data_IF_750732494031
#
_entry.id   IF_750732494031
#
_cell.length_a   1.000
_cell.length_b   1.000
_cell.length_c   1.000
_cell.angle_alpha   90.00
_cell.angle_beta   90.00
_cell.angle_gamma   90.00
#
_symmetry.space_group_name_H-M   'P 1'
#
loop_
_entity.id
_entity.type
_entity.pdbx_description
1 polymer ?
2 non-polymer ?
3 non-polymer ?
4 water ?
#
# COMPACT_ATOMS: atom_id res chain seq x y z
N UNK A 19 -15.47 1.51 -20.51
CA UNK A 19 -14.57 1.40 -21.66
C UNK A 19 -15.11 0.58 -22.83
N UNK A 20 -14.26 -0.22 -23.50
CA UNK A 20 -14.70 -1.12 -24.58
C UNK A 20 -14.28 -2.57 -24.38
N UNK A 21 -13.06 -2.84 -23.86
CA UNK A 21 -12.65 -4.21 -23.55
C UNK A 21 -12.89 -4.50 -22.07
N UNK A 22 -12.77 -5.77 -21.71
CA UNK A 22 -13.34 -6.27 -20.46
C UNK A 22 -12.64 -5.70 -19.23
N UNK A 23 -11.36 -5.37 -19.32
CA UNK A 23 -10.73 -4.72 -18.17
C UNK A 23 -11.22 -3.28 -18.04
N UNK A 24 -11.39 -2.61 -19.16
CA UNK A 24 -11.80 -1.22 -19.14
C UNK A 24 -13.27 -1.09 -18.74
N UNK A 25 -14.09 -2.06 -19.14
CA UNK A 25 -15.46 -2.16 -18.68
C UNK A 25 -15.53 -2.29 -17.16
N UNK A 26 -14.71 -3.16 -16.58
CA UNK A 26 -14.82 -3.33 -15.14
C UNK A 26 -14.22 -2.16 -14.38
N UNK A 27 -13.18 -1.54 -14.93
CA UNK A 27 -12.56 -0.44 -14.22
C UNK A 27 -13.56 0.72 -14.16
N UNK A 28 -14.20 1.01 -15.27
CA UNK A 28 -15.22 2.05 -15.32
C UNK A 28 -16.40 1.70 -14.42
N UNK A 29 -16.88 0.46 -14.51
CA UNK A 29 -17.91 0.02 -13.58
C UNK A 29 -17.56 0.38 -12.16
N UNK A 30 -16.40 -0.07 -11.69
CA UNK A 30 -16.13 0.10 -10.28
C UNK A 30 -15.82 1.54 -9.95
N UNK A 31 -15.27 2.28 -10.90
CA UNK A 31 -15.03 3.69 -10.65
C UNK A 31 -16.34 4.45 -10.42
N UNK A 32 -17.41 4.06 -11.12
CA UNK A 32 -18.72 4.75 -11.12
C UNK A 32 -19.73 4.08 -10.19
N UNK A 33 -19.25 3.17 -9.36
CA UNK A 33 -20.04 2.28 -8.56
C UNK A 33 -20.55 2.98 -7.34
N UNK A 34 -21.64 2.44 -6.77
CA UNK A 34 -22.28 3.03 -5.60
C UNK A 34 -21.98 2.19 -4.38
N UNK A 35 -21.22 2.68 -3.42
CA UNK A 35 -20.96 1.91 -2.21
C UNK A 35 -22.28 1.52 -1.53
N UNK A 36 -22.22 0.39 -0.84
CA UNK A 36 -23.34 -0.01 -0.02
C UNK A 36 -24.47 -0.66 -0.77
N UNK A 37 -24.46 -0.62 -2.10
CA UNK A 37 -25.42 -1.37 -2.88
C UNK A 37 -24.77 -2.67 -3.32
N UNK A 38 -25.56 -3.51 -4.01
CA UNK A 38 -25.06 -4.78 -4.54
C UNK A 38 -24.09 -4.59 -5.68
N UNK A 39 -23.83 -3.36 -6.13
CA UNK A 39 -22.77 -3.11 -7.10
C UNK A 39 -21.48 -3.83 -6.72
N UNK A 40 -21.20 -4.03 -5.44
CA UNK A 40 -19.93 -4.59 -4.99
C UNK A 40 -20.02 -6.04 -4.52
N UNK A 41 -21.11 -6.74 -4.80
CA UNK A 41 -21.21 -8.10 -4.29
C UNK A 41 -20.30 -9.03 -5.08
N UNK A 42 -19.67 -8.51 -6.12
CA UNK A 42 -18.71 -9.22 -6.91
C UNK A 42 -17.28 -9.02 -6.48
N UNK A 43 -17.02 -8.18 -5.48
CA UNK A 43 -15.67 -7.89 -5.03
C UNK A 43 -15.31 -8.88 -3.95
N UNK A 44 -14.12 -9.45 -4.05
CA UNK A 44 -13.65 -10.31 -2.98
C UNK A 44 -13.26 -9.47 -1.79
N UNK A 45 -13.67 -9.90 -0.60
CA UNK A 45 -13.24 -9.32 0.66
C UNK A 45 -12.51 -10.42 1.45
N UNK A 46 -11.17 -10.42 1.41
CA UNK A 46 -10.44 -11.46 2.10
C UNK A 46 -10.61 -11.38 3.62
N UNK A 47 -11.14 -10.26 4.11
CA UNK A 47 -11.37 -10.10 5.54
C UNK A 47 -12.74 -10.61 5.97
N UNK A 48 -13.48 -11.26 5.07
CA UNK A 48 -14.76 -11.83 5.41
C UNK A 48 -14.62 -13.33 5.71
N UNK A 49 -15.53 -13.84 6.54
CA UNK A 49 -15.44 -15.19 7.10
C UNK A 49 -16.43 -16.08 6.36
N UNK A 50 -15.98 -16.68 5.26
CA UNK A 50 -16.84 -17.56 4.48
C UNK A 50 -16.07 -18.77 4.00
N UNK A 51 -16.80 -19.68 3.36
CA UNK A 51 -16.18 -20.77 2.62
C UNK A 51 -16.20 -20.47 1.11
N UNK A 52 -15.51 -19.39 0.74
CA UNK A 52 -15.32 -19.02 -0.67
C UNK A 52 -16.64 -19.03 -1.45
N UNK A 53 -17.65 -18.34 -0.91
CA UNK A 53 -18.97 -18.33 -1.52
C UNK A 53 -19.53 -16.91 -1.52
N UNK A 54 -20.74 -16.76 -2.04
CA UNK A 54 -21.51 -15.55 -1.95
C UNK A 54 -21.38 -14.62 -3.14
N UNK A 55 -20.39 -14.83 -3.99
CA UNK A 55 -20.12 -13.90 -5.08
C UNK A 55 -20.36 -14.47 -6.46
N UNK A 56 -20.07 -15.74 -6.67
CA UNK A 56 -19.85 -16.22 -8.00
C UNK A 56 -18.35 -16.17 -8.27
N UNK A 57 -17.97 -16.18 -9.56
CA UNK A 57 -16.61 -16.55 -9.94
C UNK A 57 -15.48 -16.07 -9.03
N UNK A 58 -15.54 -14.83 -8.55
CA UNK A 58 -14.45 -14.30 -7.73
C UNK A 58 -14.17 -15.09 -6.47
N UNK A 59 -15.17 -15.20 -5.59
CA UNK A 59 -14.98 -15.84 -4.30
C UNK A 59 -14.52 -17.28 -4.45
N UNK A 60 -14.92 -17.96 -5.52
CA UNK A 60 -14.57 -19.35 -5.69
C UNK A 60 -13.09 -19.57 -5.95
N UNK A 61 -12.38 -18.54 -6.39
CA UNK A 61 -10.97 -18.67 -6.64
C UNK A 61 -10.13 -18.59 -5.38
N UNK A 62 -10.72 -18.16 -4.26
CA UNK A 62 -9.94 -17.85 -3.07
C UNK A 62 -9.43 -19.14 -2.43
N UNK A 63 -8.11 -19.21 -2.18
CA UNK A 63 -7.50 -20.35 -1.52
C UNK A 63 -6.58 -19.89 -0.39
N UNK A 64 -6.41 -20.76 0.61
CA UNK A 64 -5.40 -20.52 1.63
C UNK A 64 -4.04 -20.57 0.98
N UNK A 65 -3.14 -19.70 1.44
CA UNK A 65 -1.72 -19.76 1.08
C UNK A 65 -0.90 -19.95 2.34
N UNK A 66 0.08 -20.85 2.28
CA UNK A 66 0.80 -21.23 3.48
C UNK A 66 1.97 -20.26 3.70
N UNK A 67 2.18 -19.90 4.96
CA UNK A 67 3.19 -18.94 5.37
C UNK A 67 4.33 -19.67 6.05
N UNK A 68 5.53 -19.13 5.88
CA UNK A 68 6.70 -19.74 6.51
C UNK A 68 6.83 -19.19 7.90
N UNK A 69 6.00 -19.78 8.76
CA UNK A 69 5.76 -19.29 10.12
C UNK A 69 7.05 -19.31 10.92
N UNK A 70 7.83 -20.38 10.78
CA UNK A 70 9.09 -20.46 11.50
C UNK A 70 10.07 -19.39 11.03
N UNK A 71 9.83 -18.75 9.89
CA UNK A 71 10.82 -17.84 9.33
C UNK A 71 10.82 -16.47 9.97
N UNK A 72 9.80 -16.11 10.74
CA UNK A 72 9.76 -14.82 11.44
C UNK A 72 9.52 -15.10 12.90
N UNK A 73 10.52 -14.84 13.71
CA UNK A 73 10.38 -15.05 15.13
C UNK A 73 9.27 -14.15 15.68
N UNK A 74 8.81 -14.49 16.87
CA UNK A 74 7.95 -13.59 17.61
C UNK A 74 8.61 -12.24 17.80
N UNK A 75 9.80 -12.23 18.41
CA UNK A 75 10.51 -10.97 18.66
C UNK A 75 10.49 -10.07 17.41
N UNK A 76 10.81 -10.63 16.24
CA UNK A 76 10.93 -9.81 15.03
C UNK A 76 9.58 -9.29 14.53
N UNK A 77 8.52 -10.12 14.58
CA UNK A 77 7.18 -9.60 14.28
C UNK A 77 6.81 -8.45 15.21
N UNK A 78 6.86 -8.72 16.51
CA UNK A 78 6.58 -7.69 17.50
C UNK A 78 7.37 -6.43 17.22
N UNK A 79 8.69 -6.58 16.97
CA UNK A 79 9.56 -5.43 16.72
C UNK A 79 9.13 -4.66 15.49
N UNK A 80 8.42 -5.32 14.60
CA UNK A 80 7.96 -4.73 13.37
C UNK A 80 6.59 -4.08 13.51
N UNK A 81 5.89 -4.36 14.61
CA UNK A 81 4.52 -3.92 14.79
C UNK A 81 3.52 -4.88 14.24
N UNK A 82 3.86 -6.17 14.15
CA UNK A 82 3.06 -7.18 13.46
C UNK A 82 2.55 -8.16 14.49
N UNK A 83 1.41 -8.78 14.23
CA UNK A 83 1.01 -9.90 15.04
C UNK A 83 1.99 -11.05 14.75
N UNK A 84 2.03 -12.07 15.59
CA UNK A 84 2.89 -13.25 15.31
C UNK A 84 2.41 -13.95 14.05
N UNK A 85 3.37 -14.18 13.15
CA UNK A 85 3.06 -14.72 11.83
C UNK A 85 2.09 -15.88 11.91
N UNK A 86 2.12 -16.63 13.02
CA UNK A 86 1.21 -17.75 13.17
C UNK A 86 -0.23 -17.32 13.38
N UNK A 87 -0.45 -16.07 13.77
CA UNK A 87 -1.81 -15.54 13.78
C UNK A 87 -2.23 -14.99 12.43
N UNK A 88 -1.37 -15.03 11.40
CA UNK A 88 -1.76 -14.41 10.14
C UNK A 88 -2.62 -15.34 9.30
N UNK A 89 -3.39 -14.74 8.39
CA UNK A 89 -4.06 -15.47 7.34
C UNK A 89 -3.53 -14.96 6.01
N UNK A 90 -3.61 -15.79 4.99
CA UNK A 90 -2.98 -15.46 3.72
C UNK A 90 -3.63 -16.30 2.65
N UNK A 91 -3.70 -15.72 1.46
CA UNK A 91 -4.61 -16.20 0.45
C UNK A 91 -3.89 -16.08 -0.87
N UNK A 92 -4.25 -16.97 -1.78
CA UNK A 92 -4.03 -16.76 -3.18
C UNK A 92 -5.34 -16.84 -3.93
N UNK A 93 -5.20 -16.73 -5.23
CA UNK A 93 -6.32 -16.83 -6.14
C UNK A 93 -5.97 -17.86 -7.20
N UNK A 94 -6.81 -18.86 -7.35
CA UNK A 94 -6.63 -19.82 -8.43
C UNK A 94 -6.37 -19.07 -9.72
N UNK A 95 -5.31 -19.45 -10.41
CA UNK A 95 -4.93 -18.86 -11.69
C UNK A 95 -3.98 -17.68 -11.63
N UNK A 96 -3.52 -17.28 -10.45
CA UNK A 96 -2.68 -16.09 -10.33
C UNK A 96 -1.41 -16.45 -9.57
N UNK A 97 -0.46 -17.13 -10.21
CA UNK A 97 0.67 -17.64 -9.44
C UNK A 97 1.61 -16.53 -9.03
N UNK A 98 2.12 -16.65 -7.81
CA UNK A 98 2.97 -15.63 -7.22
C UNK A 98 2.25 -14.58 -6.36
N UNK A 99 0.91 -14.64 -6.29
CA UNK A 99 0.12 -13.59 -5.66
C UNK A 99 -0.33 -14.03 -4.27
N UNK A 100 0.07 -13.25 -3.28
CA UNK A 100 -0.38 -13.49 -1.92
C UNK A 100 -1.09 -12.26 -1.38
N UNK A 101 -2.18 -12.48 -0.66
CA UNK A 101 -2.91 -11.41 -0.02
C UNK A 101 -2.97 -11.71 1.46
N UNK A 102 -2.52 -10.75 2.27
CA UNK A 102 -2.57 -10.87 3.72
C UNK A 102 -3.41 -9.78 4.36
N UNK A 103 -4.57 -10.08 4.93
CA UNK A 103 -5.32 -9.03 5.62
C UNK A 103 -4.62 -8.60 6.88
N UNK A 104 -4.94 -7.37 7.28
CA UNK A 104 -4.20 -6.58 8.24
C UNK A 104 -3.54 -7.43 9.33
N UNK A 105 -2.24 -7.65 9.22
CA UNK A 105 -1.49 -8.37 10.28
C UNK A 105 -0.85 -7.45 11.30
N UNK A 106 -1.18 -6.17 11.25
CA UNK A 106 -0.62 -5.20 12.16
C UNK A 106 -1.23 -5.25 13.55
N UNK A 107 -0.38 -5.11 14.57
CA UNK A 107 -0.90 -4.97 15.93
C UNK A 107 -1.71 -3.68 16.06
N UNK A 108 -2.67 -3.64 16.98
CA UNK A 108 -3.59 -2.49 17.04
C UNK A 108 -2.85 -1.21 17.36
N UNK A 109 -3.18 -0.17 16.62
CA UNK A 109 -2.50 1.09 16.73
C UNK A 109 -1.31 1.25 15.84
N UNK A 110 -0.67 0.17 15.40
CA UNK A 110 0.64 0.32 14.78
C UNK A 110 0.55 0.91 13.39
N UNK A 111 -0.57 0.77 12.69
CA UNK A 111 -0.76 1.49 11.42
C UNK A 111 -0.45 2.99 11.53
N UNK A 112 -0.82 3.63 12.64
CA UNK A 112 -0.54 5.05 12.79
C UNK A 112 0.95 5.36 12.59
N UNK A 113 1.84 4.52 13.12
CA UNK A 113 3.28 4.75 12.91
C UNK A 113 3.60 4.83 11.43
N UNK A 114 3.15 3.85 10.62
CA UNK A 114 3.55 3.82 9.21
C UNK A 114 2.91 4.94 8.42
N UNK A 115 1.68 5.34 8.76
CA UNK A 115 1.09 6.52 8.10
C UNK A 115 1.87 7.78 8.45
N UNK A 116 2.20 7.97 9.73
CA UNK A 116 3.05 9.09 10.12
C UNK A 116 4.31 9.13 9.28
N UNK A 117 5.03 8.01 9.19
CA UNK A 117 6.29 8.01 8.43
C UNK A 117 6.05 8.41 6.98
N UNK A 118 5.06 7.82 6.33
CA UNK A 118 4.79 8.21 4.95
C UNK A 118 4.47 9.70 4.82
N UNK A 119 3.64 10.24 5.73
CA UNK A 119 3.18 11.61 5.55
C UNK A 119 4.29 12.61 5.89
N UNK A 120 4.93 12.43 7.05
CA UNK A 120 5.91 13.37 7.61
C UNK A 120 7.37 13.07 7.24
N UNK A 121 7.83 11.85 7.43
CA UNK A 121 9.28 11.63 7.32
C UNK A 121 9.71 11.24 5.90
N UNK A 122 9.14 10.17 5.35
CA UNK A 122 9.60 9.70 4.06
C UNK A 122 9.46 10.76 2.99
N UNK A 123 8.44 11.60 3.06
CA UNK A 123 8.31 12.65 2.07
C UNK A 123 9.36 13.74 2.23
N UNK A 124 10.14 13.71 3.31
CA UNK A 124 11.19 14.71 3.50
C UNK A 124 12.18 14.73 2.33
N UNK A 125 12.82 15.88 2.19
CA UNK A 125 13.34 16.28 0.88
C UNK A 125 14.46 15.41 0.33
N UNK A 126 15.30 14.74 1.13
CA UNK A 126 16.32 13.88 0.49
C UNK A 126 15.72 12.90 -0.50
N UNK A 127 14.51 12.44 -0.25
CA UNK A 127 13.78 11.64 -1.23
C UNK A 127 13.10 12.55 -2.24
N UNK A 128 12.57 11.95 -3.29
CA UNK A 128 11.99 12.69 -4.40
C UNK A 128 10.49 12.48 -4.42
N UNK A 129 9.77 13.56 -4.73
CA UNK A 129 8.32 13.60 -4.69
C UNK A 129 7.80 14.31 -5.93
N UNK A 130 6.48 14.28 -6.08
CA UNK A 130 5.84 14.77 -7.30
C UNK A 130 5.77 16.29 -7.37
N UNK A 131 6.08 16.99 -6.29
CA UNK A 131 6.04 18.44 -6.27
C UNK A 131 7.26 19.05 -7.00
N UNK A 132 7.99 18.21 -7.74
CA UNK A 132 9.03 18.54 -8.70
C UNK A 132 9.24 17.27 -9.51
N UNK A 133 9.97 17.38 -10.63
CA UNK A 133 10.20 16.17 -11.43
C UNK A 133 11.32 15.31 -10.81
N UNK A 134 12.55 15.81 -10.80
CA UNK A 134 13.67 15.28 -10.02
C UNK A 134 14.51 16.40 -9.40
N UNK A 135 14.58 17.56 -10.04
CA UNK A 135 15.28 18.71 -9.50
C UNK A 135 14.50 19.24 -8.30
N UNK A 136 14.97 20.35 -7.77
CA UNK A 136 14.29 20.99 -6.65
C UNK A 136 13.50 22.21 -7.12
N UNK A 137 12.30 22.35 -6.60
CA UNK A 137 11.60 23.62 -6.55
C UNK A 137 11.88 24.27 -5.20
N UNK A 138 11.65 25.57 -5.12
CA UNK A 138 11.96 26.26 -3.87
C UNK A 138 11.05 25.76 -2.76
N UNK A 139 11.55 24.89 -1.88
CA UNK A 139 10.72 24.26 -0.84
C UNK A 139 10.56 25.21 0.34
N UNK A 140 9.71 26.21 0.14
CA UNK A 140 9.42 27.19 1.19
C UNK A 140 8.41 26.61 2.18
N UNK A 141 8.60 26.90 3.47
CA UNK A 141 7.64 26.44 4.47
C UNK A 141 7.53 24.91 4.56
N UNK A 142 8.37 24.27 5.37
CA UNK A 142 8.30 22.84 5.64
C UNK A 142 6.88 22.26 5.60
N UNK A 143 6.73 21.18 4.84
CA UNK A 143 5.41 20.58 4.59
C UNK A 143 4.70 20.27 5.90
N UNK A 144 5.36 19.51 6.77
CA UNK A 144 4.68 19.01 7.96
C UNK A 144 4.21 20.17 8.84
N UNK A 145 5.06 21.17 9.06
CA UNK A 145 4.70 22.14 10.08
C UNK A 145 3.71 23.18 9.58
N UNK A 146 3.58 23.33 8.26
CA UNK A 146 2.40 23.97 7.68
C UNK A 146 1.14 23.17 7.98
N UNK A 147 1.15 21.87 7.65
CA UNK A 147 -0.01 21.03 7.89
C UNK A 147 -0.44 21.07 9.34
N UNK A 148 0.53 21.17 10.26
CA UNK A 148 0.21 21.29 11.68
C UNK A 148 -0.59 22.57 11.98
N UNK A 149 -0.33 23.65 11.23
CA UNK A 149 -0.94 24.93 11.52
C UNK A 149 -2.03 25.30 10.53
N UNK A 150 -2.21 24.51 9.47
CA UNK A 150 -3.49 24.53 8.76
C UNK A 150 -4.62 24.03 9.64
N UNK A 151 -4.33 23.13 10.60
CA UNK A 151 -5.38 22.64 11.50
C UNK A 151 -5.71 23.65 12.60
N UNK A 152 -4.69 24.27 13.20
CA UNK A 152 -4.94 25.16 14.34
C UNK A 152 -5.76 26.38 13.94
N UNK A 153 -5.47 26.97 12.77
CA UNK A 153 -6.16 28.18 12.32
C UNK A 153 -7.27 27.83 11.34
N UNK A 154 -8.50 28.22 11.67
CA UNK A 154 -9.49 28.40 10.61
C UNK A 154 -9.11 29.69 9.91
N UNK A 161 -7.27 27.35 0.09
CA UNK A 161 -5.93 27.13 -0.42
C UNK A 161 -5.46 25.70 -0.13
N UNK A 162 -4.85 25.07 -1.13
CA UNK A 162 -4.65 23.63 -1.12
C UNK A 162 -3.35 23.28 -0.42
N UNK A 163 -3.46 22.44 0.62
CA UNK A 163 -2.35 22.15 1.49
C UNK A 163 -1.17 21.57 0.69
N UNK A 164 0.02 21.77 1.24
CA UNK A 164 1.19 21.20 0.60
C UNK A 164 1.17 19.69 0.71
N UNK A 165 0.67 19.18 1.84
CA UNK A 165 0.48 17.74 2.03
C UNK A 165 -0.66 17.21 1.18
N UNK A 166 -1.69 18.03 0.94
CA UNK A 166 -2.85 17.65 0.12
C UNK A 166 -2.51 17.56 -1.36
N UNK A 167 -1.37 18.09 -1.78
CA UNK A 167 -0.95 18.04 -3.17
C UNK A 167 -0.04 16.86 -3.47
N UNK A 168 0.56 16.26 -2.43
CA UNK A 168 1.44 15.10 -2.59
C UNK A 168 0.71 13.96 -3.31
N UNK A 169 1.35 13.41 -4.34
CA UNK A 169 0.80 12.28 -5.09
C UNK A 169 1.69 11.04 -5.02
N UNK A 170 3.02 11.18 -5.13
CA UNK A 170 3.94 10.05 -5.00
C UNK A 170 5.28 10.53 -4.47
N UNK A 171 6.05 9.57 -3.93
CA UNK A 171 7.38 9.77 -3.37
C UNK A 171 8.21 8.50 -3.59
N UNK A 172 9.44 8.66 -4.09
CA UNK A 172 10.34 7.52 -4.28
C UNK A 172 11.38 7.44 -3.14
N UNK A 173 11.59 6.24 -2.62
CA UNK A 173 12.64 6.05 -1.62
C UNK A 173 13.65 5.04 -2.16
N UNK A 174 14.91 5.23 -1.80
CA UNK A 174 15.99 4.38 -2.26
C UNK A 174 16.44 4.76 -3.66
N UNK A 175 15.70 4.30 -4.66
CA UNK A 175 16.02 4.57 -6.06
C UNK A 175 15.05 5.61 -6.60
N UNK A 176 15.56 6.52 -7.43
CA UNK A 176 14.77 7.62 -7.92
C UNK A 176 14.90 7.72 -9.43
N UNK A 177 13.76 7.84 -10.11
CA UNK A 177 13.71 7.95 -11.56
C UNK A 177 14.23 9.30 -12.01
N UNK A 178 14.88 9.33 -13.19
CA UNK A 178 15.41 10.57 -13.72
C UNK A 178 14.55 11.19 -14.83
N UNK A 179 13.78 10.40 -15.57
CA UNK A 179 12.77 10.81 -16.55
C UNK A 179 13.31 11.23 -17.93
N UNK A 180 14.62 11.40 -18.12
CA UNK A 180 15.16 11.59 -19.46
C UNK A 180 15.94 10.37 -19.89
N UNK A 181 16.88 9.92 -19.05
CA UNK A 181 17.50 8.63 -19.22
C UNK A 181 16.46 7.51 -19.20
N UNK A 182 15.30 7.77 -18.59
CA UNK A 182 14.25 6.77 -18.41
C UNK A 182 14.76 5.59 -17.59
N UNK A 183 15.72 5.84 -16.71
CA UNK A 183 16.18 4.84 -15.77
C UNK A 183 16.51 5.55 -14.46
N UNK A 184 17.09 4.81 -13.52
CA UNK A 184 17.15 5.33 -12.15
C UNK A 184 18.30 6.31 -12.00
N UNK A 185 18.11 7.26 -11.09
CA UNK A 185 18.98 8.42 -11.01
C UNK A 185 20.43 8.02 -10.83
N UNK A 186 21.29 8.69 -11.58
CA UNK A 186 22.70 8.34 -11.66
C UNK A 186 23.34 8.40 -10.28
N UNK A 187 23.41 9.61 -9.73
CA UNK A 187 24.22 9.88 -8.54
C UNK A 187 23.35 10.28 -7.35
N UNK A 188 22.10 9.82 -7.34
CA UNK A 188 21.16 10.10 -6.26
C UNK A 188 20.55 8.76 -5.85
N UNK A 189 21.25 8.02 -4.99
CA UNK A 189 20.69 6.95 -4.20
C UNK A 189 20.58 7.49 -2.78
N UNK A 190 19.43 7.27 -2.14
CA UNK A 190 19.22 7.69 -0.77
C UNK A 190 18.99 6.45 0.09
N UNK A 191 19.49 6.43 1.32
CA UNK A 191 19.41 5.20 2.11
C UNK A 191 17.96 4.79 2.34
N UNK A 192 17.70 3.48 2.33
CA UNK A 192 16.35 2.99 2.45
C UNK A 192 15.94 2.98 3.92
N UNK A 193 14.77 3.59 4.29
CA UNK A 193 14.39 3.69 5.69
C UNK A 193 14.42 2.37 6.39
N UNK A 194 15.17 2.24 7.48
CA UNK A 194 15.37 0.91 8.02
C UNK A 194 14.16 0.44 8.80
N UNK A 195 13.25 1.33 9.22
CA UNK A 195 12.08 0.74 9.84
C UNK A 195 11.19 0.15 8.77
N UNK A 196 11.01 0.84 7.64
CA UNK A 196 10.19 0.26 6.59
C UNK A 196 10.90 -0.94 5.98
N UNK A 197 12.21 -0.91 6.00
CA UNK A 197 12.96 -2.06 5.53
C UNK A 197 12.74 -3.28 6.40
N UNK A 198 12.80 -3.11 7.71
CA UNK A 198 12.60 -4.27 8.58
C UNK A 198 11.24 -4.90 8.36
N UNK A 199 10.18 -4.04 8.39
CA UNK A 199 8.81 -4.51 8.20
C UNK A 199 8.63 -5.31 6.91
N UNK A 200 9.13 -4.78 5.80
CA UNK A 200 9.01 -5.42 4.49
C UNK A 200 9.68 -6.77 4.47
N UNK A 201 10.87 -6.84 5.07
CA UNK A 201 11.64 -8.07 5.08
C UNK A 201 11.01 -9.10 6.01
N UNK A 202 10.29 -8.66 7.06
CA UNK A 202 9.60 -9.66 7.86
C UNK A 202 8.47 -10.30 7.06
N UNK A 203 7.66 -9.48 6.41
CA UNK A 203 6.56 -9.98 5.60
C UNK A 203 7.06 -10.88 4.47
N UNK A 204 8.07 -10.39 3.72
CA UNK A 204 8.62 -11.16 2.60
C UNK A 204 9.21 -12.49 3.07
N UNK A 205 9.82 -12.51 4.26
CA UNK A 205 10.33 -13.75 4.81
C UNK A 205 9.20 -14.76 5.05
N UNK A 206 8.10 -14.30 5.64
CA UNK A 206 7.04 -15.23 5.97
C UNK A 206 6.38 -15.75 4.72
N UNK A 207 6.45 -15.00 3.64
CA UNK A 207 6.01 -15.45 2.32
C UNK A 207 7.05 -16.34 1.64
N UNK A 208 8.14 -16.67 2.33
CA UNK A 208 9.12 -17.58 1.75
C UNK A 208 10.14 -16.89 0.88
N UNK A 209 10.49 -15.65 1.19
CA UNK A 209 11.55 -14.89 0.55
C UNK A 209 12.54 -14.43 1.62
N UNK A 210 13.04 -15.37 2.40
CA UNK A 210 13.81 -15.00 3.58
C UNK A 210 15.05 -14.21 3.28
N UNK A 211 15.48 -14.13 2.02
CA UNK A 211 16.61 -13.29 1.71
C UNK A 211 16.24 -11.95 1.12
N UNK A 212 14.95 -11.62 1.04
CA UNK A 212 14.53 -10.41 0.36
C UNK A 212 15.24 -9.20 0.95
N UNK A 213 15.45 -8.20 0.11
CA UNK A 213 16.11 -6.95 0.48
C UNK A 213 15.28 -5.81 -0.05
N UNK A 214 14.89 -4.89 0.85
CA UNK A 214 14.11 -3.74 0.42
C UNK A 214 15.06 -2.65 -0.06
N UNK A 215 14.88 -2.19 -1.32
CA UNK A 215 15.85 -1.27 -1.89
C UNK A 215 15.21 -0.14 -2.67
N UNK A 216 14.07 -0.44 -3.31
CA UNK A 216 13.30 0.55 -4.03
C UNK A 216 11.85 0.58 -3.53
N UNK A 217 11.33 1.77 -3.30
CA UNK A 217 9.98 1.92 -2.84
C UNK A 217 9.31 3.12 -3.46
N UNK A 218 7.98 3.04 -3.56
CA UNK A 218 7.16 4.15 -3.98
C UNK A 218 5.99 4.33 -3.03
N UNK A 219 5.78 5.56 -2.60
CA UNK A 219 4.64 5.93 -1.80
C UNK A 219 3.63 6.67 -2.68
N UNK A 220 2.37 6.22 -2.67
CA UNK A 220 1.28 6.75 -3.48
C UNK A 220 0.18 7.29 -2.55
N UNK A 221 -0.21 8.52 -2.76
CA UNK A 221 -1.17 9.21 -1.88
C UNK A 221 -2.42 9.51 -2.69
N UNK A 222 -3.54 8.90 -2.31
CA UNK A 222 -4.78 9.01 -3.06
C UNK A 222 -5.78 9.83 -2.27
N UNK A 223 -6.46 10.71 -2.97
CA UNK A 223 -7.71 11.30 -2.54
C UNK A 223 -8.87 10.38 -2.91
N UNK A 224 -10.06 10.72 -2.40
CA UNK A 224 -11.25 9.90 -2.67
C UNK A 224 -11.62 9.84 -4.15
N UNK A 225 -11.17 10.76 -4.98
CA UNK A 225 -11.47 10.64 -6.39
C UNK A 225 -10.27 10.22 -7.22
N UNK A 226 -9.14 9.94 -6.60
CA UNK A 226 -7.95 9.46 -7.33
C UNK A 226 -8.12 8.02 -7.74
N UNK A 227 -7.63 7.68 -8.95
CA UNK A 227 -7.63 6.33 -9.49
C UNK A 227 -6.22 6.02 -10.02
N UNK A 228 -6.00 4.76 -10.38
CA UNK A 228 -4.74 4.36 -11.01
C UNK A 228 -5.07 3.48 -12.21
N UNK A 229 -4.76 3.95 -13.40
CA UNK A 229 -5.23 3.28 -14.59
C UNK A 229 -4.57 1.91 -14.78
N UNK A 230 -5.03 1.23 -15.82
CA UNK A 230 -4.55 -0.12 -16.09
C UNK A 230 -3.08 -0.04 -16.44
N UNK A 231 -2.26 -0.87 -15.79
CA UNK A 231 -0.83 -0.81 -16.04
C UNK A 231 -0.19 -2.09 -15.58
N UNK A 232 0.99 -2.36 -16.15
CA UNK A 232 1.95 -3.29 -15.58
C UNK A 232 3.11 -2.52 -14.95
N UNK A 233 3.69 -3.12 -13.89
CA UNK A 233 4.86 -2.57 -13.19
C UNK A 233 6.16 -2.79 -13.95
N UNK A 234 6.32 -3.95 -14.56
CA UNK A 234 7.49 -4.22 -15.35
C UNK A 234 7.04 -5.13 -16.47
N UNK A 235 7.96 -5.36 -17.40
CA UNK A 235 7.72 -6.16 -18.58
C UNK A 235 8.73 -7.29 -18.72
N UNK A 236 9.59 -7.53 -17.73
CA UNK A 236 10.71 -8.44 -17.90
C UNK A 236 10.92 -9.28 -16.65
N UNK A 237 10.99 -10.59 -16.84
CA UNK A 237 11.58 -11.45 -15.81
C UNK A 237 13.08 -11.37 -15.97
N UNK A 238 13.78 -12.30 -15.36
CA UNK A 238 15.23 -12.40 -15.46
C UNK A 238 15.91 -11.38 -14.57
N UNK A 239 15.15 -10.41 -14.08
CA UNK A 239 15.66 -9.47 -13.10
C UNK A 239 14.59 -9.17 -12.06
N UNK A 240 13.44 -9.82 -12.18
CA UNK A 240 12.29 -9.54 -11.35
C UNK A 240 12.48 -10.15 -9.97
N UNK A 241 12.33 -9.31 -8.93
CA UNK A 241 12.24 -9.78 -7.55
C UNK A 241 10.87 -9.47 -6.96
N UNK A 242 10.53 -10.00 -5.78
CA UNK A 242 9.18 -9.78 -5.23
C UNK A 242 8.92 -8.31 -4.95
N UNK A 243 7.63 -7.94 -5.06
CA UNK A 243 7.18 -6.58 -4.74
C UNK A 243 6.08 -6.66 -3.69
N UNK A 244 6.17 -5.81 -2.66
CA UNK A 244 5.17 -5.85 -1.60
C UNK A 244 4.38 -4.56 -1.68
N UNK A 245 3.08 -4.69 -1.51
CA UNK A 245 2.16 -3.55 -1.56
C UNK A 245 1.35 -3.48 -0.29
N UNK A 246 1.55 -2.39 0.45
CA UNK A 246 0.89 -2.04 1.70
C UNK A 246 -0.18 -0.98 1.43
N UNK A 247 -1.20 -0.92 2.29
CA UNK A 247 -2.29 0.03 2.16
C UNK A 247 -2.79 0.49 3.52
N UNK A 248 -3.17 1.79 3.62
CA UNK A 248 -3.64 2.38 4.87
C UNK A 248 -4.69 3.46 4.53
N UNK A 249 -5.64 3.70 5.44
CA UNK A 249 -6.72 4.68 5.22
C UNK A 249 -7.98 4.05 4.68
N UNK A 250 -8.58 4.71 3.69
CA UNK A 250 -9.80 4.22 3.08
C UNK A 250 -9.50 2.99 2.24
N UNK A 251 -10.51 2.16 2.04
CA UNK A 251 -10.41 0.98 1.20
C UNK A 251 -10.41 1.37 -0.25
N UNK A 252 -9.72 0.57 -1.03
CA UNK A 252 -9.79 0.64 -2.48
C UNK A 252 -10.29 -0.67 -3.07
N UNK A 253 -10.73 -0.56 -4.31
CA UNK A 253 -11.08 -1.70 -5.11
C UNK A 253 -9.84 -1.95 -5.97
N UNK A 254 -9.30 -3.16 -5.91
CA UNK A 254 -8.11 -3.51 -6.68
C UNK A 254 -8.50 -4.49 -7.78
N UNK A 255 -8.07 -4.22 -9.02
CA UNK A 255 -8.34 -5.13 -10.11
C UNK A 255 -7.05 -5.81 -10.53
N UNK A 256 -7.07 -7.12 -10.57
CA UNK A 256 -5.89 -7.94 -10.93
C UNK A 256 -6.19 -8.73 -12.20
N UNK A 257 -5.53 -8.38 -13.27
CA UNK A 257 -5.85 -8.98 -14.55
C UNK A 257 -4.74 -9.95 -14.97
N UNK A 258 -4.35 -9.87 -16.23
CA UNK A 258 -3.47 -10.87 -16.83
C UNK A 258 -2.32 -10.26 -17.61
N UNK A 259 -1.72 -11.07 -18.47
CA UNK A 259 -0.53 -10.62 -19.17
C UNK A 259 -0.94 -9.71 -20.29
N UNK A 260 -2.04 -10.03 -20.95
CA UNK A 260 -2.64 -9.15 -21.95
C UNK A 260 -3.77 -8.32 -21.34
N UNK A 261 -3.93 -7.11 -21.88
CA UNK A 261 -4.62 -6.00 -21.24
C UNK A 261 -6.13 -6.12 -21.26
N UNK A 262 -6.71 -7.04 -22.03
CA UNK A 262 -8.17 -7.15 -22.10
C UNK A 262 -8.66 -8.43 -21.47
N UNK A 263 -7.79 -9.16 -20.80
CA UNK A 263 -8.25 -10.27 -19.99
C UNK A 263 -9.01 -9.74 -18.77
N UNK A 264 -10.15 -10.32 -18.51
CA UNK A 264 -11.00 -9.78 -17.48
C UNK A 264 -10.36 -9.97 -16.10
N UNK A 265 -10.23 -8.91 -15.31
CA UNK A 265 -9.58 -9.02 -14.00
C UNK A 265 -10.50 -9.50 -12.90
N UNK A 266 -9.87 -9.89 -11.79
CA UNK A 266 -10.56 -10.24 -10.56
C UNK A 266 -10.52 -9.05 -9.60
N UNK A 267 -11.70 -8.67 -9.08
CA UNK A 267 -11.82 -7.51 -8.21
C UNK A 267 -11.63 -7.95 -6.77
N UNK A 268 -10.99 -7.11 -5.98
CA UNK A 268 -10.84 -7.38 -4.57
C UNK A 268 -10.69 -6.06 -3.84
N UNK A 269 -11.14 -6.04 -2.59
CA UNK A 269 -10.88 -4.93 -1.69
C UNK A 269 -9.46 -4.95 -1.10
N UNK A 270 -8.86 -3.76 -0.96
CA UNK A 270 -7.70 -3.54 -0.09
C UNK A 270 -8.10 -2.62 1.08
N UNK A 271 -8.33 -3.23 2.25
CA UNK A 271 -8.67 -2.48 3.46
C UNK A 271 -7.44 -1.99 4.19
N UNK A 272 -7.65 -1.03 5.07
CA UNK A 272 -6.50 -0.49 5.80
C UNK A 272 -5.62 -1.62 6.35
N UNK A 273 -4.33 -1.53 6.10
CA UNK A 273 -3.34 -2.51 6.61
C UNK A 273 -3.22 -3.82 5.85
N UNK A 274 -4.10 -4.13 4.91
CA UNK A 274 -3.89 -5.31 4.10
C UNK A 274 -2.53 -5.23 3.40
N UNK A 275 -1.97 -6.40 3.02
CA UNK A 275 -0.69 -6.46 2.32
C UNK A 275 -0.78 -7.45 1.17
N UNK A 276 -0.40 -7.00 -0.02
CA UNK A 276 -0.32 -7.92 -1.15
C UNK A 276 1.14 -8.11 -1.48
N UNK A 277 1.50 -9.34 -1.86
CA UNK A 277 2.86 -9.67 -2.28
C UNK A 277 2.77 -10.23 -3.69
N UNK A 278 3.52 -9.64 -4.59
CA UNK A 278 3.54 -10.12 -5.95
C UNK A 278 4.95 -10.62 -6.23
N UNK A 279 5.04 -11.86 -6.73
CA UNK A 279 6.27 -12.49 -7.16
C UNK A 279 5.99 -13.33 -8.40
N UNK A 280 7.08 -13.86 -8.97
CA UNK A 280 6.92 -14.71 -10.13
C UNK A 280 6.17 -14.02 -11.22
N UNK A 281 5.32 -14.78 -11.90
CA UNK A 281 4.59 -14.25 -13.04
C UNK A 281 3.54 -13.23 -12.61
N UNK A 282 3.10 -13.25 -11.35
CA UNK A 282 2.14 -12.22 -10.90
C UNK A 282 2.74 -10.85 -11.04
N UNK A 283 4.03 -10.75 -10.84
CA UNK A 283 4.74 -9.51 -11.04
C UNK A 283 4.53 -8.88 -12.42
N UNK A 284 4.01 -9.60 -13.41
CA UNK A 284 3.88 -9.06 -14.75
C UNK A 284 2.43 -8.68 -15.12
N UNK A 285 1.47 -8.93 -14.23
CA UNK A 285 0.08 -8.80 -14.61
C UNK A 285 -0.36 -7.35 -14.65
N UNK A 286 -1.26 -7.08 -15.58
CA UNK A 286 -1.96 -5.81 -15.57
C UNK A 286 -2.77 -5.68 -14.29
N UNK A 287 -2.66 -4.52 -13.61
CA UNK A 287 -3.46 -4.21 -12.44
C UNK A 287 -3.92 -2.74 -12.43
N UNK A 288 -4.77 -2.44 -11.47
CA UNK A 288 -5.48 -1.16 -11.40
C UNK A 288 -6.12 -0.96 -10.05
N UNK A 289 -6.35 0.33 -9.74
CA UNK A 289 -7.17 0.80 -8.63
C UNK A 289 -8.25 1.72 -9.20
N UNK A 290 -9.44 1.20 -9.46
CA UNK A 290 -10.48 2.04 -10.06
C UNK A 290 -11.21 2.89 -9.08
N UNK A 291 -11.06 2.66 -7.77
CA UNK A 291 -11.95 3.32 -6.82
C UNK A 291 -11.32 3.28 -5.44
N UNK A 292 -11.27 4.43 -4.78
CA UNK A 292 -11.01 4.55 -3.35
C UNK A 292 -12.34 4.83 -2.70
N UNK A 293 -12.72 4.01 -1.82
CA UNK A 293 -14.08 4.08 -1.29
C UNK A 293 -14.15 5.07 -0.15
N UNK A 294 -15.15 5.97 -0.16
CA UNK A 294 -15.38 6.84 1.01
C UNK A 294 -15.76 6.05 2.22
N UNK A 295 -15.40 6.58 3.38
CA UNK A 295 -15.99 6.06 4.60
C UNK A 295 -17.51 6.18 4.46
N UNK A 296 -18.28 5.19 4.89
CA UNK A 296 -19.74 5.20 4.62
C UNK A 296 -20.50 6.45 5.12
N UNK A 297 -20.03 7.15 6.16
CA UNK A 297 -20.54 8.47 6.53
C UNK A 297 -19.66 9.59 5.99
N UNK A 298 -18.99 9.35 4.86
CA UNK A 298 -18.42 10.40 4.03
C UNK A 298 -17.06 10.89 4.46
N UNK A 299 -16.81 10.92 5.77
CA UNK A 299 -15.52 11.34 6.29
C UNK A 299 -15.37 10.63 7.63
N UNK A 300 -14.27 9.89 7.79
CA UNK A 300 -14.08 9.05 8.95
C UNK A 300 -13.10 7.91 8.65
N UNK A 301 -12.68 7.26 9.74
CA UNK A 301 -11.59 6.30 9.66
C UNK A 301 -12.10 4.87 9.73
N UNK A 302 -11.37 3.92 9.13
CA UNK A 302 -11.73 2.51 9.32
C UNK A 302 -11.63 2.10 10.79
N UNK A 303 -12.34 1.03 11.12
CA UNK A 303 -12.36 0.58 12.49
C UNK A 303 -11.02 0.17 13.03
N UNK A 304 -10.19 -0.44 12.19
CA UNK A 304 -8.90 -0.90 12.71
C UNK A 304 -8.04 0.27 13.15
N UNK A 305 -8.36 1.46 12.67
CA UNK A 305 -7.58 2.62 13.10
C UNK A 305 -8.14 3.28 14.38
N UNK A 306 -9.26 2.79 14.94
CA UNK A 306 -9.81 3.37 16.18
C UNK A 306 -8.98 3.01 17.38
N UNK A 307 -7.85 2.26 17.19
CA UNK A 307 -6.92 1.97 18.27
C UNK A 307 -5.71 2.86 18.13
N UNK A 308 -5.30 3.54 19.20
CA UNK A 308 -4.13 4.40 19.09
C UNK A 308 -2.84 3.60 19.20
N UNK A 309 -1.77 4.20 18.69
CA UNK A 309 -0.40 3.68 18.86
C UNK A 309 -0.08 3.71 20.34
N UNK A 310 0.21 2.58 20.98
CA UNK A 310 0.59 2.63 22.40
C UNK A 310 1.54 3.76 22.77
N UNK A 311 1.37 4.21 24.02
CA UNK A 311 2.19 5.30 24.54
C UNK A 311 3.62 4.84 24.79
N UNK A 312 3.77 3.66 25.37
CA UNK A 312 5.08 3.13 25.68
C UNK A 312 5.34 1.97 24.74
N UNK A 313 6.19 2.21 23.78
CA UNK A 313 6.60 1.16 22.87
C UNK A 313 7.79 0.41 23.44
N UNK A 314 8.00 -0.81 22.98
CA UNK A 314 9.19 -1.55 23.45
C UNK A 314 10.47 -0.83 23.06
N UNK A 315 11.46 -0.91 23.95
CA UNK A 315 12.71 -0.19 23.73
C UNK A 315 13.47 -0.75 22.55
N UNK A 316 13.35 -2.05 22.32
CA UNK A 316 13.99 -2.72 21.20
C UNK A 316 13.19 -2.62 19.92
N UNK A 317 12.18 -1.74 19.87
CA UNK A 317 11.27 -1.72 18.75
C UNK A 317 11.78 -0.83 17.64
N UNK A 318 11.47 -1.23 16.41
CA UNK A 318 11.70 -0.44 15.21
C UNK A 318 10.69 0.70 15.05
N UNK A 319 9.60 0.71 15.82
CA UNK A 319 8.63 1.80 15.78
C UNK A 319 8.96 2.79 16.91
N UNK A 320 8.52 4.03 16.74
CA UNK A 320 8.76 5.11 17.67
C UNK A 320 7.42 5.70 18.13
N UNK A 321 7.40 6.39 19.26
CA UNK A 321 6.15 7.03 19.69
C UNK A 321 5.66 8.01 18.64
N UNK A 322 4.36 8.30 18.73
CA UNK A 322 3.68 9.29 17.89
C UNK A 322 3.18 10.40 18.79
N UNK A 323 3.35 11.64 18.35
CA UNK A 323 2.91 12.79 19.11
C UNK A 323 1.47 13.15 18.75
N UNK A 324 0.76 13.71 19.74
CA UNK A 324 -0.60 14.17 19.52
C UNK A 324 -0.70 15.07 18.29
N UNK A 325 0.16 16.08 18.20
CA UNK A 325 0.10 16.97 17.06
C UNK A 325 0.36 16.21 15.77
N UNK A 326 1.20 15.17 15.80
CA UNK A 326 1.39 14.36 14.60
C UNK A 326 0.16 13.53 14.31
N UNK A 327 -0.35 12.81 15.32
CA UNK A 327 -1.57 12.02 15.17
C UNK A 327 -2.73 12.81 14.59
N UNK A 328 -2.97 14.03 15.10
CA UNK A 328 -4.10 14.84 14.62
C UNK A 328 -4.02 15.08 13.13
N UNK A 329 -2.84 15.41 12.62
CA UNK A 329 -2.68 15.59 11.17
C UNK A 329 -2.97 14.29 10.43
N UNK A 330 -2.30 13.19 10.82
CA UNK A 330 -2.61 11.91 10.22
C UNK A 330 -4.11 11.61 10.30
N UNK A 331 -4.73 11.81 11.48
CA UNK A 331 -6.12 11.42 11.63
C UNK A 331 -7.00 12.22 10.72
N UNK A 332 -6.71 13.51 10.60
CA UNK A 332 -7.47 14.38 9.70
C UNK A 332 -7.20 14.01 8.24
N UNK A 333 -5.93 13.80 7.89
CA UNK A 333 -5.62 13.44 6.51
C UNK A 333 -6.39 12.21 6.06
N UNK A 334 -6.34 11.12 6.85
CA UNK A 334 -6.81 9.81 6.38
C UNK A 334 -8.32 9.72 6.27
N UNK A 335 -9.05 10.62 6.97
CA UNK A 335 -10.49 10.63 6.86
C UNK A 335 -10.95 10.58 5.43
N UNK A 336 -10.16 11.15 4.52
CA UNK A 336 -10.50 11.13 3.10
C UNK A 336 -9.25 10.80 2.27
N UNK A 337 -8.48 9.78 2.67
CA UNK A 337 -7.34 9.48 1.85
C UNK A 337 -6.97 8.02 2.01
N UNK A 338 -6.31 7.50 0.99
CA UNK A 338 -5.62 6.21 1.08
C UNK A 338 -4.13 6.39 0.82
N UNK A 339 -3.30 5.83 1.71
CA UNK A 339 -1.84 5.80 1.57
C UNK A 339 -1.42 4.43 1.08
N UNK A 340 -0.72 4.37 -0.04
CA UNK A 340 -0.15 3.12 -0.54
C UNK A 340 1.38 3.14 -0.45
N UNK A 341 1.97 2.05 0.06
CA UNK A 341 3.42 1.82 0.00
C UNK A 341 3.70 0.57 -0.80
N UNK A 342 4.52 0.70 -1.86
CA UNK A 342 5.10 -0.46 -2.53
C UNK A 342 6.59 -0.52 -2.29
N UNK A 343 7.07 -1.72 -2.03
CA UNK A 343 8.48 -1.92 -1.73
C UNK A 343 8.95 -3.10 -2.53
N UNK A 344 10.15 -2.99 -3.12
CA UNK A 344 10.66 -4.10 -3.91
C UNK A 344 12.18 -4.24 -3.82
N UNK A 345 12.65 -5.40 -4.23
CA UNK A 345 14.08 -5.64 -4.40
C UNK A 345 14.47 -5.34 -5.85
N UNK A 346 15.62 -4.72 -6.01
CA UNK A 346 16.05 -4.33 -7.34
C UNK A 346 17.02 -5.39 -7.87
N UNK A 347 18.16 -5.59 -7.21
CA UNK A 347 19.21 -6.45 -7.79
C UNK A 347 19.34 -7.83 -7.14
N UNK A 352 14.68 -1.41 -15.77
CA UNK A 352 13.79 -1.39 -14.61
C UNK A 352 12.49 -0.56 -14.80
N UNK A 353 11.34 -1.23 -14.97
CA UNK A 353 10.09 -0.66 -14.45
C UNK A 353 9.48 0.55 -15.14
N UNK A 354 8.63 0.39 -16.18
CA UNK A 354 7.91 1.60 -16.62
C UNK A 354 7.17 2.37 -15.50
X LIG B 1 1.54 -1.19 -9.93
X LIG C 1 3.31 0.83 -10.07
X LIG C 1 7.06 3.60 -10.94
X LIG C 1 9.37 4.41 -12.26
X LIG C 1 8.83 5.19 -11.25
X LIG C 1 7.69 4.77 -10.60
X LIG C 1 8.64 7.53 -10.75
X LIG C 1 -1.86 0.66 -5.24
X LIG C 1 -0.95 0.45 -6.40
X LIG C 1 0.10 1.30 -6.78
X LIG C 1 -0.92 -0.68 -7.27
X LIG C 1 1.74 1.26 -8.53
X LIG C 1 3.22 2.98 -8.99
X LIG C 1 3.80 2.10 -9.90
X LIG C 1 5.79 3.28 -10.12
X LIG C 1 7.59 2.81 -11.95
X LIG C 1 8.74 3.23 -12.61
X LIG C 1 9.12 8.51 -11.55
X LIG C 1 8.76 7.94 -9.46
X LIG C 1 7.37 7.37 -11.17
X LIG C 1 0.63 0.74 -7.82
X LIG C 1 0.03 -0.42 -8.11
X LIG C 1 2.16 2.52 -8.32
X LIG C 1 2.31 0.40 -9.37
X LIG C 1 -2.46 -0.34 -4.76
X LIG C 1 -1.92 1.83 -4.76
X LIG C 1 4.92 2.40 -10.72
X LIG C 1 9.41 6.38 -10.84
X LIG C 1 3.73 0.26 -10.66
X LIG C 1 10.14 4.69 -12.69
X LIG C 1 7.34 5.29 -9.92
X LIG C 1 0.33 2.11 -6.39
X LIG C 1 -1.51 -1.41 -7.28
X LIG C 1 3.52 3.84 -8.88
X LIG C 1 6.07 2.90 -9.28
X LIG C 1 5.33 4.12 -9.96
X LIG C 1 7.17 2.02 -12.20
X LIG C 1 9.09 2.71 -13.29
#
# INVERSE_FOLDING_TARGET
MGKMAAAVGSVATLATEPGEDAFRKLFRFYRQSRPGTADLEGVIDFSAAHAARGKGPGAQKVIKSQLNVSSVSEQNAYRAGLQPVSKWQAYGLKGYPGFIFIPNPFLPGYQWHWVKQCLKLYSQKPNVCNLDKHMSKEETQDLWEQSKEFLRYKEATKRRPRSLLEKLRWVTVGYHYNWDSKKYSADHYTPFPSDLGFLSEQVAAACGFEDFRAEAGILNYYRLDSTLGIHVDRSELDHSKPLLSFSFGQSAIFLLGGLQRDEAPTAMFMHSGDIMIMSGFSRLLNHAVPRVLPNPEGEGLPHCLEAPLPAVLPRDSMVEPCSMEDWQVCASYLKTARVNMTVRQVLATDQNFPLEPIEDEKRDISTEGFCHLDDQNSEVKRARINPDS
MN MN
IAU C13 C17 C20 C21 C22 C24 C02 C04 C05 C08 C09 C11 C12 C16 C18 C19 F25 F26 F27 N06 N07 N10 N14 O01 O03 O15 O23 H131 H201 H221 H051 H081 H111 H162 H161 H181 H191
#
